data_IF_447327454434
#
_entry.id   IF_447327454434
#
_cell.length_a   1.000
_cell.length_b   1.000
_cell.length_c   1.000
_cell.angle_alpha   90.00
_cell.angle_beta   90.00
_cell.angle_gamma   90.00
#
_symmetry.space_group_name_H-M   'P 1'
#
loop_
_entity.id
_entity.type
_entity.pdbx_description
1 polymer ?
#
# COMPACT_ATOMS: atom_id res chain seq x y z
N UNK A 1 -2.28 16.18 1.68
CA UNK A 1 -3.28 17.04 1.69
C UNK A 1 -4.09 17.52 2.74
N UNK A 2 -4.27 18.56 2.91
CA UNK A 2 -5.25 18.72 4.26
C UNK A 2 -6.78 19.36 3.76
N UNK A 3 -7.41 18.44 4.59
CA UNK A 3 -9.18 18.17 4.45
C UNK A 3 -9.26 19.00 5.64
N UNK A 4 -10.15 20.32 6.15
CA UNK A 4 -11.04 20.46 6.69
C UNK A 4 -12.35 20.92 6.51
N UNK A 5 -13.12 20.12 7.94
CA UNK A 5 -14.47 20.23 7.98
C UNK A 5 -15.10 20.73 9.16
N UNK A 6 -16.04 21.08 9.39
CA UNK A 6 -16.48 21.63 10.85
C UNK A 6 -16.56 20.37 11.42
N UNK A 7 -17.52 18.78 10.82
CA UNK A 7 -17.65 17.50 11.31
C UNK A 7 -16.18 16.66 11.36
N UNK A 8 -15.95 16.79 12.27
CA UNK A 8 -14.34 16.20 12.80
C UNK A 8 -14.49 14.50 11.93
N UNK A 9 -15.64 13.99 12.32
CA UNK A 9 -16.03 12.86 11.77
C UNK A 9 -15.86 12.72 10.00
N UNK A 10 -16.00 13.59 9.32
CA UNK A 10 -15.96 13.57 7.95
C UNK A 10 -14.55 13.96 7.30
N UNK A 11 -13.76 14.51 8.43
CA UNK A 11 -12.34 15.21 7.83
C UNK A 11 -11.87 13.41 8.45
N UNK A 12 -11.86 12.87 9.52
CA UNK A 12 -11.14 11.52 9.57
C UNK A 12 -11.81 10.29 8.58
N UNK A 13 -12.44 10.49 8.24
CA UNK A 13 -13.30 9.52 6.97
C UNK A 13 -12.87 10.11 5.58
N UNK A 14 -12.20 10.86 5.18
CA UNK A 14 -11.34 11.30 4.14
C UNK A 14 -10.01 11.02 4.22
N UNK A 15 -9.38 11.39 5.61
CA UNK A 15 -8.26 10.41 5.65
C UNK A 15 -7.91 9.02 5.50
N UNK A 16 -8.76 8.37 6.08
CA UNK A 16 -8.95 7.15 6.22
C UNK A 16 -8.99 6.54 4.29
N UNK A 17 -9.96 7.23 3.66
CA UNK A 17 -10.12 7.29 2.10
C UNK A 17 -9.16 6.97 1.79
N UNK A 18 -8.58 8.62 1.90
CA UNK A 18 -6.43 8.74 1.04
C UNK A 18 -6.02 7.16 1.48
N UNK A 19 -5.40 6.96 3.31
CA UNK A 19 -4.46 5.98 3.15
C UNK A 19 -5.38 4.67 2.30
N UNK A 20 -6.69 4.41 2.24
CA UNK A 20 -7.02 2.59 1.70
C UNK A 20 -6.55 3.05 0.06
N UNK A 21 -6.86 4.31 -0.41
CA UNK A 21 -5.99 4.75 -1.92
C UNK A 21 -4.54 4.30 -1.63
N UNK A 22 -3.56 4.77 -1.03
CA UNK A 22 -2.67 4.60 -1.10
C UNK A 22 -1.88 3.12 -0.65
N UNK A 23 -3.29 2.52 -0.10
CA UNK A 23 -2.46 0.96 0.30
C UNK A 23 -2.66 0.24 -1.00
N UNK A 24 -3.67 0.66 -1.45
CA UNK A 24 -4.24 -0.18 -2.54
C UNK A 24 -3.27 0.46 -3.65
N UNK A 25 -2.93 1.24 -4.27
CA UNK A 25 -1.77 1.38 -4.65
C UNK A 25 -0.04 0.34 -4.72
N UNK A 26 -0.08 -0.11 -3.10
CA UNK A 26 1.10 -0.51 -2.50
C UNK A 26 0.98 -1.94 -2.97
N UNK A 27 0.25 -2.94 -3.01
CA UNK A 27 -0.10 -4.01 -3.60
C UNK A 27 -0.34 -4.03 -5.55
N UNK A 28 -0.78 -2.86 -5.26
CA UNK A 28 -0.78 -3.02 -7.11
C UNK A 28 0.54 -2.81 -7.61
N UNK A 29 1.55 -1.53 -6.97
CA UNK A 29 2.73 -2.02 -7.44
C UNK A 29 3.75 -2.86 -6.90
N UNK A 30 3.51 -3.57 -6.13
CA UNK A 30 3.98 -4.64 -5.39
C UNK A 30 3.70 -6.13 -6.26
N UNK A 31 2.31 -6.28 -6.84
CA UNK A 31 1.86 -7.03 -7.69
C UNK A 31 2.91 -6.49 -9.24
N UNK A 32 2.62 -5.45 -9.50
CA UNK A 32 2.92 -5.15 -11.45
C UNK A 32 4.90 -5.68 -10.89
N UNK A 33 5.39 -4.99 -10.00
CA UNK A 33 6.62 -5.12 -9.67
C UNK A 33 7.54 -6.99 -9.82
N UNK A 34 6.39 -8.37 -8.97
CA UNK A 34 6.63 -9.28 -9.14
C UNK A 34 6.61 -9.60 -10.82
N UNK A 35 5.56 -9.38 -11.91
CA UNK A 35 5.53 -9.55 -12.81
C UNK A 35 6.67 -9.27 -13.64
N UNK A 36 6.72 -7.94 -13.46
CA UNK A 36 8.03 -7.90 -14.29
C UNK A 36 9.35 -8.03 -13.61
N UNK A 37 9.64 -8.56 -12.71
CA UNK A 37 10.71 -9.04 -11.92
C UNK A 37 10.96 -10.52 -12.79
N UNK A 38 9.64 -11.28 -12.51
CA UNK A 38 9.81 -12.55 -13.07
C UNK A 38 9.75 -12.84 -14.41
N UNK A 39 9.79 -11.80 -15.24
CA UNK A 39 9.65 -11.46 -16.78
C UNK A 39 11.82 -11.14 -16.60
N UNK A 40 12.00 -10.79 -15.95
CA UNK A 40 13.62 -10.76 -16.15
C UNK A 40 13.72 -9.36 -16.90
N UNK A 41 12.75 -8.11 -15.97
CA UNK A 41 13.02 -7.27 -16.68
C UNK A 41 13.24 -6.43 -15.37
N UNK A 42 14.42 -5.27 -14.98
CA UNK A 42 14.75 -4.43 -13.86
C UNK A 42 13.61 -3.86 -13.40
N UNK A 43 13.24 -3.96 -12.16
CA UNK A 43 11.97 -3.21 -11.67
C UNK A 43 12.44 -1.71 -11.32
N UNK A 44 13.40 -1.13 -11.36
CA UNK A 44 14.23 0.06 -11.33
C UNK A 44 13.99 0.55 -12.72
N UNK A 45 14.48 0.41 -13.57
CA UNK A 45 13.93 1.02 -14.50
C UNK A 45 12.41 0.85 -15.32
N UNK A 46 11.62 -0.19 -14.89
CA UNK A 46 10.25 0.11 -15.18
C UNK A 46 9.61 1.22 -14.28
N UNK A 47 10.01 0.82 -12.84
CA UNK A 47 9.24 2.17 -12.05
C UNK A 47 10.05 3.94 -12.72
N UNK A 48 11.29 4.09 -12.99
CA UNK A 48 11.36 5.05 -13.35
C UNK A 48 10.65 5.46 -14.92
N UNK A 49 10.44 4.57 -16.15
CA UNK A 49 9.65 4.67 -16.52
C UNK A 49 8.14 4.93 -16.35
N UNK A 50 7.61 4.47 -15.32
CA UNK A 50 6.24 4.76 -15.52
C UNK A 50 6.05 5.99 -14.81
N UNK A 51 6.81 6.29 -13.64
CA UNK A 51 6.61 7.82 -12.74
C UNK A 51 7.52 8.78 -13.24
N UNK A 52 8.16 8.79 -14.21
CA UNK A 52 8.29 9.79 -15.46
C UNK A 52 6.99 9.93 -16.62
N UNK A 53 6.04 9.62 -16.48
CA UNK A 53 4.98 9.62 -17.76
C UNK A 53 3.91 9.40 -17.24
N UNK A 54 3.23 8.19 -17.00
CA UNK A 54 1.94 7.58 -16.12
C UNK A 54 1.80 8.24 -14.78
N UNK A 55 2.43 7.72 -13.86
CA UNK A 55 2.30 7.46 -12.55
C UNK A 55 3.46 8.32 -12.24
N UNK A 56 3.13 9.63 -12.32
CA UNK A 56 4.00 11.27 -11.98
C UNK A 56 3.98 11.41 -10.14
N UNK A 57 3.12 11.31 -9.62
CA UNK A 57 2.63 11.58 -8.13
C UNK A 57 3.55 10.74 -7.43
N UNK A 58 3.54 11.97 -5.80
CA UNK A 58 4.69 11.20 -5.05
C UNK A 58 4.32 9.80 -4.54
N UNK A 59 3.12 9.50 -4.29
CA UNK A 59 2.92 8.32 -3.81
C UNK A 59 3.53 6.80 -4.61
N UNK A 60 3.44 6.95 -6.08
CA UNK A 60 4.22 6.32 -7.19
C UNK A 60 5.79 6.17 -7.06
N UNK A 61 6.39 7.20 -6.51
CA UNK A 61 7.57 7.81 -6.97
C UNK A 61 8.14 7.07 -5.71
N UNK A 62 8.23 7.52 -4.57
CA UNK A 62 8.42 6.88 -3.66
C UNK A 62 8.48 5.52 -3.31
N UNK A 63 7.09 5.01 -3.32
CA UNK A 63 6.64 3.76 -2.69
C UNK A 63 7.53 2.85 -4.17
N UNK A 64 7.29 3.10 -5.59
CA UNK A 64 8.14 2.54 -6.63
C UNK A 64 9.16 2.19 -6.39
N UNK A 65 9.66 3.11 -5.56
CA UNK A 65 11.59 3.01 -5.05
C UNK A 65 12.07 2.07 -3.96
N UNK A 66 10.50 2.55 -2.77
CA UNK A 66 11.18 1.11 -2.02
C UNK A 66 11.24 -0.09 -2.33
N UNK A 67 9.90 -0.22 -3.20
CA UNK A 67 9.32 -1.44 -3.54
C UNK A 67 10.50 -2.40 -4.52
N UNK A 68 10.71 -1.58 -5.59
CA UNK A 68 12.40 -1.58 -6.28
C UNK A 68 13.13 -1.78 -5.54
N UNK A 69 13.65 -1.34 -4.39
CA UNK A 69 14.94 -1.91 -3.94
C UNK A 69 14.30 -2.43 -2.64
N UNK A 70 13.13 -2.95 -2.18
CA UNK A 70 13.19 -3.88 -1.15
C UNK A 70 13.55 -3.12 0.27
N UNK A 71 13.12 -1.71 0.69
CA UNK A 71 13.70 -1.03 1.75
C UNK A 71 12.74 -0.80 2.50
N UNK A 72 12.22 -1.61 3.60
CA UNK A 72 11.24 -1.43 4.09
C UNK A 72 11.30 -0.82 5.64
N UNK A 73 13.14 -0.91 6.27
CA UNK A 73 12.98 0.02 7.31
C UNK A 73 13.96 0.89 7.03
N UNK A 74 14.10 2.09 7.86
CA UNK A 74 13.17 2.33 9.03
C UNK A 74 11.98 2.52 8.24
N UNK A 75 10.50 2.11 8.88
CA UNK A 75 9.28 2.51 8.44
C UNK A 75 8.79 4.03 8.54
N UNK A 76 8.41 4.20 7.46
CA UNK A 76 7.57 5.95 7.28
C UNK A 76 6.20 5.98 8.15
N UNK A 77 5.78 4.43 7.63
CA UNK A 77 4.58 4.35 8.02
C UNK A 77 3.96 3.05 8.73
N UNK A 78 4.48 2.67 9.56
CA UNK A 78 4.76 1.16 10.14
C UNK A 78 3.11 0.06 9.68
N UNK A 79 3.21 -1.04 9.17
CA UNK A 79 2.50 -2.04 8.95
C UNK A 79 1.31 -1.99 10.23
N UNK A 80 1.80 -1.89 11.10
CA UNK A 80 0.43 -1.80 12.01
C UNK A 80 -0.57 -0.57 11.94
N UNK A 81 0.05 0.55 11.86
CA UNK A 81 -0.76 1.55 11.69
C UNK A 81 -1.82 1.22 10.31
N UNK A 82 -1.29 1.22 9.28
CA UNK A 82 -1.79 0.87 7.92
C UNK A 82 -3.25 -0.36 8.04
N UNK A 83 -2.74 -1.15 8.69
CA UNK A 83 -3.82 -1.96 8.80
C UNK A 83 -4.85 -1.68 10.29
N UNK A 84 -4.48 -0.77 10.97
CA UNK A 84 -5.34 -0.15 11.79
C UNK A 84 -6.41 0.86 11.21
N UNK A 85 -5.63 1.34 10.20
CA UNK A 85 -6.54 2.49 9.29
C UNK A 85 -7.37 2.11 8.25
N UNK A 86 -6.81 0.85 7.70
CA UNK A 86 -7.87 -0.01 6.86
C UNK A 86 -8.67 -0.54 7.44
N UNK A 87 -8.78 -1.30 9.12
CA UNK A 87 -9.70 -1.81 9.76
C UNK A 87 -10.80 -1.06 10.10
N UNK A 88 -10.33 0.78 10.51
CA UNK A 88 -11.05 1.48 10.35
C UNK A 88 -12.11 2.32 9.07
N UNK A 89 -11.42 2.21 8.09
CA UNK A 89 -11.99 2.14 6.79
C UNK A 89 -13.09 1.37 6.56
N UNK A 90 -12.80 -0.12 6.53
CA UNK A 90 -14.04 -1.13 7.18
C UNK A 90 -14.70 -0.98 7.84
N UNK A 91 -14.89 -0.23 8.62
CA UNK A 91 -16.24 -0.66 10.25
C UNK A 91 -16.88 0.50 9.66
N UNK A 92 -15.96 1.67 8.76
CA UNK A 92 -16.86 3.05 8.39
C UNK A 92 -17.85 2.37 6.77
N UNK A 93 -17.23 1.68 6.32
CA UNK A 93 -17.40 0.97 4.97
C UNK A 93 -19.06 0.27 5.53
N UNK A 94 -18.67 -0.49 6.42
CA UNK A 94 -19.78 -1.52 7.01
C UNK A 94 -21.22 -0.64 7.58
N UNK A 95 -20.90 0.81 8.53
CA UNK A 95 -22.00 1.41 8.53
C UNK A 95 -22.53 1.79 7.68
N UNK A 96 -22.11 2.66 6.51
CA UNK A 96 -22.75 3.14 5.64
C UNK A 96 -22.86 2.17 4.67
N UNK A 97 -22.65 0.71 4.79
CA UNK A 97 -23.60 0.04 3.51
C UNK A 97 -22.35 0.01 2.34
N UNK A 98 -21.06 0.27 2.21
CA UNK A 98 -20.42 0.34 1.35
C UNK A 98 -19.60 -0.77 0.95
N UNK A 99 -19.80 -1.72 -0.19
CA UNK A 99 -19.08 -2.12 -0.33
C UNK A 99 -17.73 -2.37 -0.37
N UNK A 100 -16.49 -2.79 0.11
CA UNK A 100 -14.97 -2.29 -0.34
C UNK A 100 -14.67 -3.52 -0.36
N UNK A 101 -14.59 -4.25 -1.79
CA UNK A 101 -13.57 -5.68 -1.51
C UNK A 101 -12.27 -5.49 -1.59
N UNK A 102 -11.57 -4.56 -2.13
CA UNK A 102 -9.94 -4.29 -2.15
C UNK A 102 -9.78 -3.96 -1.17
N UNK A 103 -10.30 -2.98 -0.19
CA UNK A 103 -9.91 -2.99 1.23
C UNK A 103 -10.03 -4.13 1.95
N UNK A 104 -10.74 -5.09 2.00
CA UNK A 104 -10.87 -6.57 2.44
C UNK A 104 -9.17 -7.50 2.13
N UNK A 105 -9.01 -7.24 0.61
CA UNK A 105 -7.63 -7.86 0.71
C UNK A 105 -6.41 -7.25 0.87
N UNK A 106 -6.27 -6.28 0.69
CA UNK A 106 -5.45 -5.00 1.39
C UNK A 106 -5.28 -4.92 2.85
N UNK A 107 -6.06 -5.34 3.78
CA UNK A 107 -6.61 -5.57 5.16
C UNK A 107 -5.41 -7.03 5.09
N UNK A 108 -5.99 -8.16 4.28
CA UNK A 108 -5.73 -9.40 4.67
C UNK A 108 -3.93 -9.58 4.45
N UNK A 109 -3.64 -8.85 3.56
CA UNK A 109 -2.36 -8.45 3.08
C UNK A 109 -1.23 -7.95 4.35
N UNK A 110 -1.90 -6.52 5.08
CA UNK A 110 -1.34 -6.26 5.96
C UNK A 110 -1.16 -7.15 7.28
N UNK A 111 -2.41 -8.06 7.14
CA UNK A 111 -2.31 -9.11 8.31
C UNK A 111 -1.39 -9.50 7.69
N UNK A 112 -0.99 -10.03 6.79
CA UNK A 112 0.30 -11.20 6.39
C UNK A 112 1.18 -10.75 6.71
N UNK A 113 1.91 -9.30 6.51
CA UNK A 113 2.88 -8.64 7.14
C UNK A 113 3.18 -8.76 8.42
N UNK A 114 2.47 -8.46 9.16
CA UNK A 114 1.98 -8.41 10.67
C UNK A 114 2.26 -9.83 10.88
N UNK A 115 1.73 -10.53 10.80
CA UNK A 115 1.56 -12.22 10.99
C UNK A 115 3.25 -13.20 10.95
N UNK A 116 3.62 -12.47 10.02
CA UNK A 116 5.31 -13.02 9.53
C UNK A 116 5.96 -12.14 9.71
N UNK A 117 5.88 -11.61 11.28
CA UNK A 117 7.01 -10.65 12.05
C UNK A 117 6.97 -8.82 11.52
N UNK A 118 6.11 -8.71 10.77
CA UNK A 118 6.90 -7.32 10.06
C UNK A 118 6.06 -6.52 10.96
N UNK A 119 5.63 -6.38 11.95
CA UNK A 119 5.30 -4.97 13.27
C UNK A 119 6.61 -4.05 12.12
N UNK A 120 7.77 -4.29 12.63
CA UNK A 120 8.94 -2.97 12.35
C UNK A 120 8.84 -2.51 11.38
N UNK A 121 8.08 -2.94 9.92
CA UNK A 121 8.53 -2.90 8.46
C UNK A 121 7.44 -1.77 8.24
N UNK A 122 7.73 -0.92 7.63
CA UNK A 122 7.04 0.03 6.31
C UNK A 122 5.88 -0.57 6.00
N UNK A 123 4.39 -0.03 5.53
CA UNK A 123 3.34 -0.81 5.34
C UNK A 123 3.48 -1.19 3.99
N UNK A 124 4.45 -0.32 2.84
CA UNK A 124 4.74 -0.93 1.70
C UNK A 124 5.60 -2.00 1.48
N UNK A 125 5.91 -2.68 2.87
CA UNK A 125 6.23 -4.18 2.92
C UNK A 125 5.14 -5.22 2.04
N UNK A 126 4.24 -4.54 1.82
CA UNK A 126 3.03 -5.26 1.26
C UNK A 126 3.52 -5.62 -0.47
N UNK A 127 4.04 -4.52 -0.69
CA UNK A 127 4.81 -4.94 -2.65
C UNK A 127 6.05 -5.98 -2.16
N UNK A 128 6.13 -6.86 -0.86
CA UNK A 128 7.44 -8.09 -1.33
C UNK A 128 5.99 -8.90 -0.90
N UNK A 129 5.22 -8.78 -0.71
CA UNK A 129 4.20 -10.35 -0.76
C UNK A 129 3.92 -11.05 -2.32
N UNK A 130 3.73 -10.60 -3.05
CA UNK A 130 3.44 -10.80 -4.36
C UNK A 130 4.37 -11.52 -4.55
N UNK A 131 5.94 -10.84 -4.23
CA UNK A 131 7.29 -11.37 -4.96
C UNK A 131 7.33 -12.72 -4.39
N UNK A 132 7.30 -12.43 -2.94
CA UNK A 132 7.52 -13.95 -2.37
C UNK A 132 6.30 -15.40 -3.16
N UNK A 133 4.85 -15.08 -2.69
CA UNK A 133 4.08 -15.31 -3.48
C UNK A 133 4.45 -16.28 -5.00
N UNK A 134 5.08 -15.39 -5.67
CA UNK A 134 5.75 -15.92 -7.06
C UNK A 134 7.14 -16.48 -6.71
N UNK A 135 7.95 -16.85 -5.81
CA UNK A 135 8.82 -17.85 -5.56
C UNK A 135 10.05 -17.14 -5.94
N UNK A 136 9.60 -15.17 -6.21
CA UNK A 136 11.02 -14.36 -6.24
C UNK A 136 11.61 -14.44 -4.27
N UNK A 137 13.16 -13.60 -4.48
CA UNK A 137 13.55 -13.53 -3.59
C UNK A 137 13.95 -12.03 -3.27
#
# INVERSE_FOLDING_TARGET
MLFRSEVPQAANLVKLSGNFLIASVLEALGEAAALIRKAGIDPHRYFELLTSTLFTGAVFTNYGGLIARQEFTPAGFAAPLGEKDIRLTLAAAERLRVPMPLASLVHDRLQTVIARGGEQLDWSAVGQLAAQDAGLR
#
